data_IF_775648645778
#
_entry.id   IF_775648645778
#
_cell.length_a   1.000
_cell.length_b   1.000
_cell.length_c   1.000
_cell.angle_alpha   90.00
_cell.angle_beta   90.00
_cell.angle_gamma   90.00
#
_symmetry.space_group_name_H-M   'P 1'
#
loop_
_entity.id
_entity.type
_entity.pdbx_description
1 polymer ?
#
# COMPACT_ATOMS: atom_id res chain seq x y z
N UNK A 1 -29.09 0.41 2.89
CA UNK A 1 -28.00 1.12 3.59
C UNK A 1 -27.38 0.76 4.12
N UNK A 2 -26.06 -0.01 3.86
CA UNK A 2 -24.72 -0.66 4.93
C UNK A 2 -24.61 0.26 6.22
N UNK A 3 -24.88 -0.58 7.61
CA UNK A 3 -24.77 -0.52 8.89
C UNK A 3 -22.86 1.04 8.86
N UNK A 4 -23.29 1.53 9.38
CA UNK A 4 -22.05 2.38 10.09
C UNK A 4 -20.84 1.36 10.57
N UNK A 5 -21.51 0.71 11.43
CA UNK A 5 -20.53 -0.59 11.51
C UNK A 5 -19.89 -1.11 10.61
N UNK A 6 -20.75 -1.91 9.43
CA UNK A 6 -19.95 -2.58 8.44
C UNK A 6 -18.86 -1.69 7.70
N UNK A 7 -19.45 -0.53 7.89
CA UNK A 7 -17.92 0.61 6.59
C UNK A 7 -17.47 0.34 7.43
N UNK A 8 -17.11 0.91 8.81
CA UNK A 8 -16.02 0.88 9.24
C UNK A 8 -14.86 -0.91 9.11
N UNK A 9 -15.91 -1.70 9.35
CA UNK A 9 -15.18 -3.49 9.50
C UNK A 9 -14.50 -3.41 7.93
N UNK A 10 -15.48 -2.60 6.82
CA UNK A 10 -14.91 -2.48 5.57
C UNK A 10 -13.61 -2.51 5.31
N UNK A 11 -13.55 -1.16 5.88
CA UNK A 11 -12.51 -0.02 6.13
C UNK A 11 -11.22 -0.85 6.83
N UNK A 12 -11.32 -1.34 7.42
CA UNK A 12 -10.12 -1.93 8.45
C UNK A 12 -9.51 -3.33 7.45
N UNK A 13 -10.43 -3.90 7.31
CA UNK A 13 -9.91 -5.24 6.44
C UNK A 13 -9.61 -4.44 4.94
N UNK A 14 -9.50 -3.69 4.09
CA UNK A 14 -8.89 -3.47 3.01
C UNK A 14 -8.08 -2.26 3.76
N UNK A 15 -7.50 -2.03 4.68
CA UNK A 15 -6.24 -1.44 4.92
C UNK A 15 -5.62 -2.54 5.41
N UNK A 16 -5.77 -3.38 6.21
CA UNK A 16 -4.74 -4.71 6.52
C UNK A 16 -4.42 -5.27 5.12
N UNK A 17 -5.28 -5.76 4.22
CA UNK A 17 -5.14 -6.30 2.79
C UNK A 17 -4.08 -5.25 2.00
N UNK A 18 -4.04 -3.33 2.46
CA UNK A 18 -3.30 -2.98 1.05
C UNK A 18 -1.93 -2.47 1.90
N UNK A 19 -2.03 -2.37 3.56
CA UNK A 19 -0.54 -2.03 4.07
C UNK A 19 -0.08 -3.66 3.84
N UNK A 20 -0.27 -4.62 4.28
CA UNK A 20 -0.16 -5.90 3.84
C UNK A 20 0.87 -6.28 2.19
N UNK A 21 0.22 -5.65 1.62
CA UNK A 21 0.00 -5.59 -0.06
C UNK A 21 1.44 -4.98 0.07
N UNK A 22 1.10 -3.47 0.60
CA UNK A 22 2.44 -2.60 0.69
C UNK A 22 3.90 -3.43 0.99
N UNK A 23 3.90 -4.33 2.54
CA UNK A 23 4.77 -4.69 2.69
C UNK A 23 5.35 -5.44 1.89
N UNK A 24 4.64 -6.55 1.59
CA UNK A 24 5.46 -7.29 -0.08
C UNK A 24 5.73 -6.60 -1.50
N UNK A 25 5.06 -5.62 -1.71
CA UNK A 25 5.91 -4.95 -2.74
C UNK A 25 7.09 -4.80 -2.29
N UNK A 26 7.55 -4.22 -0.74
CA UNK A 26 8.81 -3.46 -0.98
C UNK A 26 9.24 -5.36 -0.46
N UNK A 27 8.89 -6.24 -0.09
CA UNK A 27 9.63 -7.79 0.16
C UNK A 27 10.37 -7.77 -1.30
N UNK A 28 9.71 -7.98 -2.24
CA UNK A 28 9.81 -8.17 -3.41
C UNK A 28 10.87 -7.41 -4.30
N UNK A 29 10.80 -5.42 -4.09
CA UNK A 29 11.66 -5.05 -4.08
C UNK A 29 13.43 -5.10 -4.11
N UNK A 30 13.17 -5.57 -2.44
CA UNK A 30 14.57 -6.09 -1.53
C UNK A 30 15.16 -7.06 -2.31
N UNK A 31 14.13 -8.20 -2.70
CA UNK A 31 14.59 -9.23 -3.33
C UNK A 31 15.26 -9.07 -4.47
N UNK A 32 14.90 -8.28 -5.03
CA UNK A 32 15.63 -8.01 -6.82
C UNK A 32 16.76 -7.18 -6.28
N UNK A 33 16.70 -6.67 -5.27
CA UNK A 33 18.14 -5.30 -4.62
C UNK A 33 19.24 -6.29 -3.96
N UNK A 34 18.85 -7.47 -3.62
CA UNK A 34 20.26 -8.50 -2.87
C UNK A 34 20.26 -9.59 -3.94
N UNK A 35 19.48 -10.07 -5.04
CA UNK A 35 19.70 -10.79 -5.76
C UNK A 35 20.62 -10.29 -7.02
N UNK A 36 19.75 -9.60 -7.85
CA UNK A 36 19.82 -9.42 -9.52
C UNK A 36 20.34 -7.85 -9.34
N UNK A 37 20.00 -7.05 -8.85
CA UNK A 37 20.39 -5.82 -8.81
C UNK A 37 21.13 -4.91 -7.80
N UNK A 38 22.32 -3.81 -8.43
CA UNK A 38 23.00 -3.71 -7.61
C UNK A 38 23.18 -2.03 -7.16
N UNK A 39 22.16 -1.70 -6.35
CA UNK A 39 21.84 -0.07 -5.94
C UNK A 39 21.77 -0.38 -4.16
N UNK A 40 22.63 0.33 -3.34
CA UNK A 40 22.59 -0.05 -2.06
C UNK A 40 21.88 1.06 -1.32
N UNK A 41 21.64 2.55 -2.13
CA UNK A 41 20.81 3.67 -1.46
C UNK A 41 19.85 3.33 -2.22
N UNK A 42 19.27 3.03 -3.55
CA UNK A 42 17.76 2.69 -3.07
C UNK A 42 17.54 1.64 -2.16
N UNK A 43 18.11 0.42 -1.64
CA UNK A 43 17.75 -0.67 -1.19
C UNK A 43 17.69 -0.12 0.46
N UNK A 44 18.22 0.75 0.36
CA UNK A 44 18.37 1.70 1.93
C UNK A 44 16.91 2.29 2.04
N UNK A 45 16.56 2.93 1.54
CA UNK A 45 15.32 4.25 1.18
C UNK A 45 13.99 2.92 1.06
N UNK A 46 14.15 2.04 0.19
CA UNK A 46 13.35 0.95 0.22
C UNK A 46 13.03 -0.02 1.41
N UNK A 47 14.15 -0.33 2.33
CA UNK A 47 13.97 -0.72 3.52
C UNK A 47 13.53 0.46 4.78
N UNK A 48 13.70 1.90 4.65
CA UNK A 48 13.10 2.54 5.61
C UNK A 48 11.85 2.48 5.32
N UNK A 49 11.05 2.72 3.95
CA UNK A 49 9.52 2.96 3.78
C UNK A 49 8.86 1.79 4.17
N UNK A 50 9.87 0.33 4.02
CA UNK A 50 8.84 -0.88 4.40
C UNK A 50 9.18 -0.98 5.74
N UNK A 51 9.87 -0.37 6.87
CA UNK A 51 9.61 -0.49 7.99
C UNK A 51 8.59 0.17 8.51
N UNK A 52 8.13 1.63 8.25
CA UNK A 52 6.70 1.95 8.22
C UNK A 52 5.34 1.39 8.08
N UNK A 53 5.53 0.55 6.37
CA UNK A 53 4.49 -0.39 6.20
C UNK A 53 3.99 -1.37 7.08
N UNK A 54 5.19 -1.78 7.74
CA UNK A 54 5.16 -2.85 8.75
C UNK A 54 4.43 -2.24 10.08
N UNK A 55 4.48 -1.16 10.50
CA UNK A 55 3.98 -0.44 11.76
C UNK A 55 2.11 -0.46 11.21
N UNK A 56 2.12 0.25 10.01
CA UNK A 56 0.56 0.20 9.48
C UNK A 56 0.13 -1.22 9.65
N UNK A 57 0.40 -1.83 9.19
CA UNK A 57 0.11 -3.35 8.55
C UNK A 57 0.13 -4.12 9.92
N UNK A 58 0.84 -4.00 10.77
CA UNK A 58 0.87 -4.75 12.44
C UNK A 58 -0.53 -3.93 13.08
N UNK A 59 -0.65 -2.56 13.08
CA UNK A 59 -1.72 -1.47 13.09
C UNK A 59 -3.29 -2.42 12.75
N UNK A 60 -3.27 -2.90 11.46
CA UNK A 60 -4.64 -2.90 11.16
C UNK A 60 -4.67 -4.35 11.01
N UNK A 61 -3.36 -4.90 11.68
CA UNK A 61 -3.82 -6.80 12.09
C UNK A 61 -4.30 -6.65 13.66
N UNK A 62 -3.79 -5.80 14.59
CA UNK A 62 -4.78 -5.59 15.66
C UNK A 62 -5.95 -5.44 15.80
N UNK A 63 -6.66 -4.44 14.95
CA UNK A 63 -7.84 -4.18 14.72
C UNK A 63 -8.70 -4.90 14.53
N UNK A 64 -8.26 -5.86 13.07
CA UNK A 64 -8.80 -7.25 12.52
C UNK A 64 -9.11 -7.84 14.04
N UNK A 65 -7.96 -8.02 14.73
CA UNK A 65 -8.28 -8.79 16.02
C UNK A 65 -9.29 -8.39 16.95
N UNK A 66 -8.85 -7.46 17.28
CA UNK A 66 -9.61 -6.85 18.24
C UNK A 66 -11.15 -6.28 18.04
N UNK A 67 -11.51 -6.06 17.32
CA UNK A 67 -13.23 -5.82 16.17
C UNK A 67 -13.77 -7.60 15.74
N UNK A 68 -12.89 -8.73 16.12
CA UNK A 68 -12.90 -9.96 15.50
C UNK A 68 -13.78 -10.12 13.95
N UNK A 69 -12.91 -9.20 13.22
CA UNK A 69 -12.88 -8.89 12.01
C UNK A 69 -12.57 -9.75 10.81
N UNK A 70 -13.44 -10.68 10.07
CA UNK A 70 -12.47 -11.52 8.96
C UNK A 70 -11.64 -10.58 7.96
N UNK A 71 -10.14 -10.96 8.23
CA UNK A 71 -9.55 -10.59 6.75
C UNK A 71 -10.53 -11.24 5.37
N UNK A 72 -9.66 -10.37 4.19
CA UNK A 72 -10.15 -10.71 2.87
C UNK A 72 -9.47 -12.44 2.85
N UNK A 73 -10.24 -12.86 2.19
CA UNK A 73 -9.60 -14.50 1.82
C UNK A 73 -8.41 -14.55 0.52
N UNK A 74 -8.45 -13.19 0.43
CA UNK A 74 -7.32 -13.05 -0.81
C UNK A 74 -5.91 -12.53 -0.34
N UNK A 75 -5.10 -12.75 1.01
CA UNK A 75 -4.37 -12.46 1.43
C UNK A 75 -3.41 -13.49 0.41
N UNK A 76 -3.07 -14.70 0.34
CA UNK A 76 -2.27 -15.18 -0.71
C UNK A 76 -1.94 -15.05 -1.61
N UNK A 77 -3.16 -14.51 -2.46
CA UNK A 77 -2.78 -13.96 -3.86
C UNK A 77 -2.32 -12.38 -3.68
N UNK A 78 -2.65 -11.49 -2.68
CA UNK A 78 -2.28 -10.27 -2.57
C UNK A 78 -0.62 -10.19 -2.52
N UNK A 79 -0.62 -11.27 -1.72
CA UNK A 79 1.08 -11.58 -1.11
C UNK A 79 2.16 -11.60 -2.74
N UNK A 80 1.66 -12.68 -3.46
CA UNK A 80 2.42 -12.96 -4.37
C UNK A 80 2.10 -12.05 -5.50
N UNK A 81 1.29 -11.14 -5.86
CA UNK A 81 1.14 -10.47 -6.82
C UNK A 81 2.24 -9.04 -6.03
N UNK A 82 2.18 -8.86 -4.90
CA UNK A 82 2.60 -7.56 -4.68
C UNK A 82 4.25 -8.04 -4.13
N UNK A 83 4.39 -9.38 -4.20
CA UNK A 83 6.25 -9.65 -4.16
C UNK A 83 6.75 -9.72 -5.54
N UNK A 84 6.02 -9.97 -6.81
CA UNK A 84 6.11 -9.82 -8.19
C UNK A 84 6.28 -8.37 -9.07
N UNK A 85 5.22 -7.87 -8.19
CA UNK A 85 5.04 -6.21 -9.02
C UNK A 85 6.07 -5.55 -8.41
N UNK A 86 6.78 -5.99 -6.92
CA UNK A 86 7.83 -5.09 -6.32
C UNK A 86 8.78 -5.45 -6.90
N UNK A 87 9.12 -6.90 -7.29
CA UNK A 87 10.16 -7.81 -7.81
C UNK A 87 10.24 -7.46 -9.01
N UNK A 88 9.73 -7.13 -10.16
CA UNK A 88 9.39 -7.17 -11.35
C UNK A 88 9.62 -5.13 -11.91
N UNK A 89 8.73 -4.72 -10.74
CA UNK A 89 9.54 -2.99 -11.15
C UNK A 89 10.80 -2.87 -10.79
N UNK A 90 11.64 -3.56 -10.02
CA UNK A 90 12.86 -3.15 -9.40
C UNK A 90 13.86 -3.99 -10.78
N UNK A 91 13.66 -4.86 -11.32
CA UNK A 91 14.21 -5.27 -12.49
C UNK A 91 14.41 -4.70 -13.80
N UNK A 92 13.34 -3.83 -13.93
CA UNK A 92 13.13 -2.72 -14.89
C UNK A 92 13.84 -1.35 -14.57
N UNK A 93 14.61 -1.50 -13.30
CA UNK A 93 15.33 -0.26 -12.97
C UNK A 93 14.60 0.56 -12.06
N UNK A 94 15.56 1.60 -10.77
CA UNK A 94 15.03 2.17 -10.11
C UNK A 94 14.11 3.06 -10.42
N UNK A 95 13.73 4.30 -11.59
CA UNK A 95 12.78 4.79 -12.22
C UNK A 95 11.36 3.75 -12.13
N UNK A 96 11.41 2.39 -12.46
CA UNK A 96 10.28 2.40 -12.27
C UNK A 96 9.85 1.52 -11.03
N UNK A 97 11.19 0.85 -10.56
CA UNK A 97 10.96 0.88 -8.86
C UNK A 97 10.12 1.60 -7.83
N UNK A 98 10.27 2.91 -8.10
CA UNK A 98 9.88 4.11 -7.90
C UNK A 98 8.77 4.53 -8.20
N UNK A 99 8.51 4.48 -9.18
CA UNK A 99 7.18 4.70 -9.94
C UNK A 99 6.04 3.64 -9.32
N UNK A 100 6.83 2.57 -8.85
CA UNK A 100 5.72 1.25 -8.54
C UNK A 100 4.97 1.84 -7.17
N UNK A 101 6.02 2.30 -6.22
CA UNK A 101 5.74 2.85 -4.81
C UNK A 101 4.76 4.21 -4.66
N UNK A 102 5.28 5.30 -5.96
CA UNK A 102 4.44 6.70 -6.36
C UNK A 102 3.17 5.36 -6.70
N UNK A 103 2.91 5.35 -7.70
CA UNK A 103 1.07 4.70 -8.12
C UNK A 103 0.87 3.89 -6.80
N UNK A 104 1.24 3.26 -6.11
CA UNK A 104 0.87 2.64 -5.25
C UNK A 104 0.30 3.91 -4.26
N UNK A 105 0.75 4.46 -3.63
CA UNK A 105 0.15 5.43 -2.57
C UNK A 105 -0.53 6.52 -2.96
N UNK A 106 -0.13 7.08 -4.30
CA UNK A 106 -1.61 8.09 -4.93
C UNK A 106 -2.97 7.14 -4.97
N UNK A 107 -3.19 5.94 -4.91
CA UNK A 107 -4.43 4.97 -4.39
C UNK A 107 -4.46 5.20 -3.06
N UNK A 108 -3.79 4.36 -2.08
CA UNK A 108 -3.86 4.72 -0.50
C UNK A 108 -3.85 5.93 -0.35
N UNK A 109 -3.82 7.04 -0.67
CA UNK A 109 -3.91 8.47 -0.09
C UNK A 109 -5.40 8.97 -0.51
N UNK A 110 -6.05 8.89 -1.79
CA UNK A 110 -7.38 8.94 -2.15
C UNK A 110 -7.94 8.02 -1.45
N UNK A 111 -7.58 6.31 -0.99
CA UNK A 111 -8.69 5.85 -0.20
C UNK A 111 -8.82 6.07 1.16
N UNK A 112 -7.57 6.52 1.90
CA UNK A 112 -7.60 6.80 2.99
C UNK A 112 -7.93 8.31 3.24
N UNK A 113 -8.11 9.17 2.26
CA UNK A 113 -9.11 10.48 2.23
C UNK A 113 -10.55 10.67 2.49
N UNK A 114 -10.77 9.34 1.70
CA UNK A 114 -12.31 9.20 1.51
C UNK A 114 -12.61 8.24 2.59
N UNK A 115 -11.97 7.54 3.44
CA UNK A 115 -12.51 6.86 5.01
C UNK A 115 -12.28 8.10 6.01
N UNK A 116 -11.28 9.32 5.82
CA UNK A 116 -11.38 10.18 7.04
C UNK A 116 -12.78 10.92 6.64
N UNK A 117 -13.15 11.44 5.74
CA UNK A 117 -14.23 11.79 5.26
C UNK A 117 -15.23 11.29 5.76
N UNK A 118 -15.73 9.85 6.45
CA UNK A 118 -16.27 9.07 6.10
C UNK A 118 -16.92 8.46 7.78
N UNK A 119 -15.84 8.49 8.69
CA UNK A 119 -15.52 7.93 10.24
C UNK A 119 -16.05 9.13 10.91
N UNK A 120 -17.23 8.84 11.13
CA UNK A 120 -17.82 9.59 12.32
C UNK A 120 -17.23 9.76 13.88
N UNK A 121 -17.67 10.42 14.83
CA UNK A 121 -17.15 10.78 16.06
C UNK A 121 -16.76 9.63 16.67
N UNK A 122 -17.26 8.25 16.59
CA UNK A 122 -17.84 7.23 17.50
C UNK A 122 -16.13 6.83 17.22
N UNK A 123 -15.37 6.97 15.93
CA UNK A 123 -14.18 6.33 15.71
C UNK A 123 -13.04 7.29 15.65
N UNK A 124 -12.54 8.31 16.44
CA UNK A 124 -11.81 9.01 17.04
C UNK A 124 -10.18 8.60 16.84
N UNK A 125 -10.44 7.60 17.53
CA UNK A 125 -8.64 7.26 17.74
C UNK A 125 -8.59 6.34 15.98
N UNK A 126 -9.32 5.62 15.33
CA UNK A 126 -8.88 4.82 14.02
C UNK A 126 -8.95 6.09 13.30
N UNK A 127 -9.76 7.27 13.10
CA UNK A 127 -9.57 8.43 12.15
C UNK A 127 -8.11 9.02 12.80
N UNK A 128 -7.80 9.04 13.57
CA UNK A 128 -6.12 9.89 14.09
C UNK A 128 -5.61 9.19 13.52
N UNK A 129 -5.26 7.96 13.58
CA UNK A 129 -4.29 6.73 12.70
C UNK A 129 -4.53 6.86 11.32
N UNK A 130 -5.25 6.93 11.01
CA UNK A 130 -5.61 6.80 9.45
C UNK A 130 -4.97 8.68 8.90
N UNK A 131 -5.29 9.53 9.69
CA UNK A 131 -4.53 10.60 9.13
C UNK A 131 -2.96 10.83 9.15
N UNK A 132 -2.55 10.23 10.29
CA UNK A 132 -1.31 9.59 10.66
C UNK A 132 -0.65 9.31 9.31
N UNK A 133 -1.25 7.90 9.06
CA UNK A 133 -0.80 6.62 8.00
C UNK A 133 -0.79 7.82 6.89
N UNK A 134 -1.63 8.58 6.63
CA UNK A 134 -1.91 9.23 4.72
C UNK A 134 -0.89 10.15 5.24
N UNK A 135 -0.45 10.68 6.30
CA UNK A 135 1.07 11.85 6.07
C UNK A 135 1.95 10.79 5.46
N UNK A 136 2.43 9.53 6.45
CA UNK A 136 3.21 8.59 6.08
C UNK A 136 3.31 8.08 4.58
N UNK A 137 2.51 7.95 4.14
CA UNK A 137 2.19 7.53 2.39
C UNK A 137 2.42 8.85 1.41
N UNK A 138 1.69 9.93 2.24
CA UNK A 138 2.43 11.16 1.15
C UNK A 138 3.95 11.34 1.57
N UNK A 139 4.62 11.31 2.02
CA UNK A 139 5.79 11.44 2.11
C UNK A 139 6.69 10.04 1.80
N UNK A 140 6.10 8.89 1.50
CA UNK A 140 6.91 7.57 0.49
C UNK A 140 6.73 8.28 -0.76
N UNK A 141 5.26 8.78 -1.02
CA UNK A 141 5.20 9.40 -2.47
C UNK A 141 6.06 10.21 -3.12
N UNK A 142 6.69 11.42 -2.42
CA UNK A 142 7.50 12.50 -2.51
C UNK A 142 9.06 11.67 -2.32
N UNK A 143 9.04 11.26 -1.44
CA UNK A 143 10.33 10.28 -1.67
C UNK A 143 10.42 9.60 -3.02
N UNK A 144 9.80 8.62 -3.74
CA UNK A 144 9.27 8.35 -4.83
C UNK A 144 9.34 9.01 -5.87
N UNK A 145 9.13 10.07 -6.01
CA UNK A 145 9.02 11.20 -7.37
C UNK A 145 10.66 11.88 -6.89
N UNK A 146 11.36 12.37 -5.83
CA UNK A 146 12.48 12.62 -5.48
C UNK A 146 13.66 11.86 -6.05
N UNK A 147 13.18 10.45 -5.94
CA UNK A 147 14.15 9.81 -6.37
C UNK A 147 13.99 9.02 -7.87
N UNK A 148 13.33 9.61 -8.72
CA UNK A 148 13.44 9.32 -9.81
C UNK A 148 11.98 9.06 -10.54
N UNK A 149 10.33 8.91 -9.81
CA UNK A 149 9.64 8.30 -10.36
C UNK A 149 9.23 8.94 -11.40
N UNK A 150 8.75 8.82 -12.67
CA UNK A 150 8.20 9.65 -13.45
C UNK A 150 6.82 8.50 -14.30
N UNK A 151 6.24 9.36 -14.63
CA UNK A 151 4.70 9.50 -15.71
C UNK A 151 4.83 9.64 -16.99
N UNK A 152 6.40 9.60 -17.92
CA UNK A 152 6.50 9.83 -19.02
C UNK A 152 6.88 8.70 -19.78
N UNK A 153 6.18 8.38 -20.88
CA UNK A 153 6.81 7.56 -22.18
C UNK A 153 5.74 5.85 -21.56
N UNK A 154 6.43 5.26 -21.60
CA UNK A 154 5.94 4.08 -21.03
C UNK A 154 5.85 4.02 -19.79
N UNK A 155 6.39 4.52 -19.13
CA UNK A 155 5.75 4.54 -17.28
C UNK A 155 4.73 5.22 -17.46
N UNK A 156 3.48 5.63 -18.01
CA UNK A 156 2.60 5.89 -17.88
C UNK A 156 1.75 4.85 -18.20
N UNK A 157 2.05 4.07 -18.66
CA UNK A 157 1.29 3.15 -19.05
C UNK A 157 1.45 1.62 -17.56
N UNK A 158 2.74 2.20 -17.48
CA UNK A 158 2.97 1.16 -16.32
C UNK A 158 2.05 1.74 -14.73
N UNK A 159 2.37 2.91 -14.26
CA UNK A 159 1.43 3.43 -13.46
C UNK A 159 -0.31 3.47 -13.36
N UNK A 160 -0.71 3.23 -14.94
CA UNK A 160 -2.05 2.99 -15.01
C UNK A 160 -2.60 1.78 -15.00
N UNK A 161 -1.35 0.42 -14.95
CA UNK A 161 -1.47 -0.34 -14.98
C UNK A 161 -1.62 -1.19 -13.13
N UNK A 162 -0.90 -0.27 -12.70
CA UNK A 162 -0.62 -0.53 -11.15
C UNK A 162 -1.49 -0.04 -10.56
N UNK A 163 -2.17 1.30 -10.95
CA UNK A 163 -3.03 2.02 -9.46
C UNK A 163 -4.53 1.17 -10.21
N UNK A 164 -5.03 0.51 -11.62
CA UNK A 164 -6.00 0.08 -12.00
C UNK A 164 -5.86 -1.67 -10.99
N UNK A 165 -5.05 -2.33 -11.19
CA UNK A 165 -4.98 -3.54 -10.21
C UNK A 165 -4.89 -2.79 -8.34
N UNK A 166 -4.37 -1.96 -8.22
CA UNK A 166 -4.24 -1.76 -7.18
C UNK A 166 -6.17 -1.44 -6.47
N UNK A 167 -6.42 -0.46 -7.35
CA UNK A 167 -7.98 -0.52 -6.91
C UNK A 167 -9.04 -1.71 -7.19
N UNK A 168 -8.57 -2.50 -8.02
CA UNK A 168 -9.30 -4.00 -8.26
C UNK A 168 -9.26 -4.47 -6.71
N UNK A 169 -8.37 -4.58 -6.13
CA UNK A 169 -7.70 -5.23 -4.99
C UNK A 169 -8.57 -4.77 -3.80
N UNK A 170 -8.54 -3.60 -4.18
CA UNK A 170 -9.78 -2.65 -2.67
C UNK A 170 -10.76 -3.37 -2.92
N UNK A 171 -11.42 -2.58 -3.88
CA UNK A 171 -12.59 -3.31 -4.73
C UNK A 171 -13.25 -4.53 -4.25
N UNK A 172 -12.43 -6.03 -4.20
CA UNK A 172 -12.29 -7.11 -4.28
C UNK A 172 -12.30 -7.58 -2.44
N UNK A 173 -11.32 -6.57 -2.11
CA UNK A 173 -11.11 -6.94 -0.18
C UNK A 173 -11.84 -6.18 0.53
N UNK A 174 -12.70 -5.21 -0.22
CA UNK A 174 -14.12 -4.64 0.92
C UNK A 174 -15.07 -5.38 0.69
N UNK A 175 -15.50 -6.84 -0.55
CA UNK A 175 -16.51 -7.21 -0.28
C UNK A 175 -16.62 -8.82 0.11
N UNK A 176 -15.13 -8.88 0.55
CA UNK A 176 -14.87 -10.91 0.95
C UNK A 176 -13.81 -11.08 1.77
#
# INVERSE_FOLDING_TARGET
MTSSKNRVEEFIRVDHAGERGAVKIYEGQLLALNTLVKDENLKKVINEMKIHEKEHCDFFEKEIKKRNIKPTKFLPLWDLLGVGLGFGSTLLGKKAAMLCTASVEEVIDKHYQNQIDQLGSNEKELKKKIIKFREDELHHKDIAYNKGATKKGLYSIMDKIIKTGSKVAINISEKI
#
